data_IF_436668472104
#
_entry.id   IF_436668472104
#
_cell.length_a   1.000
_cell.length_b   1.000
_cell.length_c   1.000
_cell.angle_alpha   90.00
_cell.angle_beta   90.00
_cell.angle_gamma   90.00
#
_symmetry.space_group_name_H-M   'P 1'
#
loop_
_entity.id
_entity.type
_entity.pdbx_description
1 polymer ?
#
# COMPACT_ATOMS: atom_id res chain seq x y z
N UNK A 1 14.96 4.39 13.46
CA UNK A 1 14.19 4.76 14.55
C UNK A 1 12.58 4.91 14.75
N UNK A 2 12.56 6.38 14.29
CA UNK A 2 11.13 7.48 14.19
C UNK A 2 10.29 6.87 13.22
N UNK A 3 11.24 6.53 12.01
CA UNK A 3 10.66 5.85 11.04
C UNK A 3 9.72 4.47 10.79
N UNK A 4 10.84 3.42 11.54
CA UNK A 4 9.91 2.11 11.95
C UNK A 4 9.20 1.89 12.77
N UNK A 5 8.83 2.86 13.72
CA UNK A 5 7.72 3.56 14.83
C UNK A 5 6.65 4.03 13.71
N UNK A 6 6.64 5.00 13.09
CA UNK A 6 5.76 5.21 12.48
C UNK A 6 4.99 3.96 11.07
N UNK A 7 5.78 3.46 10.88
CA UNK A 7 5.25 2.11 10.15
C UNK A 7 4.39 1.22 10.62
N UNK A 8 5.23 1.05 12.29
CA UNK A 8 4.21 -0.41 12.89
C UNK A 8 2.88 0.67 13.51
N UNK A 9 2.82 1.49 13.80
CA UNK A 9 1.61 2.49 14.18
C UNK A 9 0.46 2.59 13.14
N UNK A 10 1.24 2.77 11.74
CA UNK A 10 -0.07 2.91 10.79
C UNK A 10 -0.12 1.00 10.79
N UNK A 11 0.41 0.33 10.77
CA UNK A 11 0.04 -1.52 10.62
C UNK A 11 -0.60 -1.75 11.65
N UNK A 12 -1.00 -1.35 13.10
CA UNK A 12 -1.21 -1.26 13.73
C UNK A 12 -3.30 -0.64 13.52
N UNK A 13 -3.03 0.38 12.80
CA UNK A 13 -4.23 0.98 12.25
C UNK A 13 -4.69 0.29 10.98
N UNK A 14 -4.05 -0.94 10.37
CA UNK A 14 -4.95 -1.14 9.32
C UNK A 14 -5.32 -2.29 10.18
N UNK A 15 -4.75 -3.34 11.37
CA UNK A 15 -5.12 -4.25 11.87
C UNK A 15 -6.52 -4.00 12.67
N UNK A 16 -6.78 -3.04 13.39
CA UNK A 16 -7.60 -2.35 13.54
C UNK A 16 -8.75 -1.98 12.84
N UNK A 17 -8.41 -1.49 12.17
CA UNK A 17 -9.70 -1.25 10.84
C UNK A 17 -9.87 -2.45 10.09
N UNK A 18 -9.39 -2.92 9.91
CA UNK A 18 -9.64 -4.95 9.06
C UNK A 18 -10.33 -5.35 10.02
N UNK A 19 -10.18 -5.32 11.42
CA UNK A 19 -11.09 -6.07 12.54
C UNK A 19 -12.35 -5.33 12.60
N UNK A 20 -12.63 -3.97 12.48
CA UNK A 20 -13.66 -3.26 12.43
C UNK A 20 -14.82 -3.47 11.31
N UNK A 21 -14.20 -3.99 9.75
CA UNK A 21 -14.36 -4.42 8.81
C UNK A 21 -15.22 -5.90 9.02
N UNK A 22 -14.06 -6.86 9.40
CA UNK A 22 -14.97 -7.91 9.81
C UNK A 22 -16.51 -8.09 10.67
N UNK A 23 -16.35 -7.33 11.61
CA UNK A 23 -17.25 -7.38 12.63
C UNK A 23 -18.35 -6.45 12.50
N UNK A 24 -18.39 -5.46 11.29
CA UNK A 24 -19.47 -4.41 10.79
C UNK A 24 -19.54 -4.68 9.36
N UNK A 25 -19.04 -5.15 9.08
CA UNK A 25 -19.26 -5.40 6.71
C UNK A 25 -19.90 -4.28 6.40
N UNK A 26 -19.47 -3.38 6.85
CA UNK A 26 -20.21 -1.81 6.27
C UNK A 26 -19.06 -1.39 5.24
N UNK A 27 -17.93 -1.37 5.58
CA UNK A 27 -16.86 -0.11 5.38
C UNK A 27 -16.11 -0.30 3.57
N UNK A 28 -16.14 -0.43 2.95
CA UNK A 28 -15.29 -0.78 1.33
C UNK A 28 -14.26 -0.81 1.75
N UNK A 29 -13.67 -2.15 1.25
CA UNK A 29 -11.84 -2.16 1.73
C UNK A 29 -11.10 -1.70 1.31
N UNK A 30 -11.12 -0.16 -0.33
CA UNK A 30 -10.68 0.77 -0.18
C UNK A 30 -10.18 1.61 1.20
N UNK A 31 -11.37 1.63 1.75
CA UNK A 31 -10.86 2.35 3.39
C UNK A 31 -10.08 1.76 4.25
N UNK A 32 -9.78 0.40 4.18
CA UNK A 32 -8.92 -0.19 5.22
C UNK A 32 -7.59 -0.43 4.46
N UNK A 33 -7.59 -0.28 3.08
CA UNK A 33 -6.33 -0.07 2.29
C UNK A 33 -5.59 1.79 2.53
N UNK A 34 -6.28 2.41 2.78
CA UNK A 34 -5.49 3.65 3.42
C UNK A 34 -4.24 3.97 3.82
N UNK A 35 -4.67 3.27 5.04
CA UNK A 35 -3.01 3.36 6.13
C UNK A 35 -1.91 2.91 5.61
N UNK A 36 -2.22 1.58 4.64
CA UNK A 36 -1.29 1.08 3.33
C UNK A 36 -0.70 2.11 2.71
N UNK A 37 -1.68 2.74 2.15
CA UNK A 37 -1.42 3.99 1.10
C UNK A 37 -0.26 4.93 1.42
N UNK A 38 -0.63 5.28 2.96
CA UNK A 38 0.42 6.25 3.41
C UNK A 38 2.07 5.77 3.78
N UNK A 39 1.85 4.41 4.21
CA UNK A 39 3.19 3.47 4.02
C UNK A 39 4.05 3.64 3.18
N UNK A 40 3.47 3.45 1.56
CA UNK A 40 3.98 3.64 1.02
C UNK A 40 5.16 5.50 0.57
N UNK A 41 4.24 6.22 1.03
CA UNK A 41 5.43 7.50 0.81
C UNK A 41 6.00 7.73 1.71
N UNK A 42 5.57 7.37 3.08
CA UNK A 42 6.68 7.78 3.96
C UNK A 42 7.69 6.52 4.01
N UNK A 43 7.28 5.69 3.79
CA UNK A 43 8.72 4.78 2.81
C UNK A 43 9.73 5.31 2.00
N UNK A 44 9.11 6.05 0.90
CA UNK A 44 10.15 6.93 0.14
C UNK A 44 10.70 8.00 0.52
N UNK A 45 10.08 8.91 1.30
CA UNK A 45 10.61 9.95 2.11
C UNK A 45 11.92 9.53 3.14
N UNK A 46 11.28 8.65 3.93
CA UNK A 46 12.26 7.91 4.59
C UNK A 46 13.91 7.50 3.40
N UNK A 47 13.55 7.14 2.10
CA UNK A 47 14.57 6.74 1.38
C UNK A 47 15.55 8.15 1.15
N UNK A 48 14.23 8.63 0.43
CA UNK A 48 14.92 10.11 0.42
C UNK A 48 15.72 10.81 0.68
N UNK A 49 15.43 10.87 2.28
CA UNK A 49 15.65 11.32 3.58
C UNK A 49 17.48 10.63 3.62
N UNK A 50 17.38 9.48 3.41
CA UNK A 50 18.50 8.76 3.36
C UNK A 50 19.43 8.96 2.46
N UNK A 51 19.09 8.87 1.08
CA UNK A 51 19.43 8.90 -0.15
C UNK A 51 19.98 10.47 -0.41
N UNK A 52 20.33 11.18 0.06
CA UNK A 52 20.88 12.48 -0.28
C UNK A 52 22.38 12.75 -1.43
N UNK A 53 22.62 11.13 -1.67
CA UNK A 53 23.89 11.21 -2.46
C UNK A 53 23.60 9.54 -3.28
N UNK A 54 22.93 10.15 -4.49
CA UNK A 54 23.32 9.40 -5.98
C UNK A 54 21.76 8.87 -6.45
N UNK A 55 21.17 9.49 -7.50
CA UNK A 55 19.82 8.75 -8.13
C UNK A 55 19.07 8.03 -7.65
N UNK A 56 17.83 8.89 -8.17
CA UNK A 56 16.22 8.33 -7.78
C UNK A 56 15.36 8.23 -8.64
N UNK A 57 15.88 8.08 -9.90
CA UNK A 57 15.02 7.05 -10.99
C UNK A 57 14.43 5.65 -10.60
N UNK A 58 14.63 4.77 -10.44
CA UNK A 58 14.30 3.60 -9.74
C UNK A 58 13.18 3.49 -8.75
N UNK A 59 13.44 4.59 -8.20
CA UNK A 59 12.67 4.55 -6.79
C UNK A 59 11.29 4.83 -7.00
N UNK A 60 10.96 6.15 -7.81
CA UNK A 60 9.87 6.90 -8.48
C UNK A 60 8.77 5.36 -9.51
N UNK A 61 9.82 4.77 -10.21
CA UNK A 61 9.54 3.66 -10.43
C UNK A 61 8.51 2.51 -9.59
N UNK A 62 9.39 2.23 -9.06
CA UNK A 62 8.89 1.08 -7.72
C UNK A 62 7.66 2.09 -6.84
N UNK A 63 7.78 2.98 -7.05
CA UNK A 63 6.79 3.70 -5.77
C UNK A 63 5.10 3.92 -6.87
N UNK A 64 5.62 4.13 -8.27
CA UNK A 64 4.33 4.22 -8.89
C UNK A 64 3.82 2.78 -9.10
N UNK A 65 4.59 1.94 -8.93
CA UNK A 65 3.88 0.56 -8.91
C UNK A 65 3.78 -0.25 -8.07
N UNK A 66 4.17 0.28 -6.71
CA UNK A 66 3.87 -0.29 -5.47
C UNK A 66 1.95 0.67 -5.21
N UNK A 67 1.94 2.07 -5.67
CA UNK A 67 0.77 2.43 -5.69
C UNK A 67 -0.53 1.80 -6.51
N UNK A 68 0.42 1.74 -7.65
CA UNK A 68 -0.67 0.43 -8.34
C UNK A 68 -1.34 -0.75 -8.22
N UNK A 69 -0.21 -1.52 -7.63
CA UNK A 69 -0.33 -2.75 -7.06
C UNK A 69 -1.32 -2.94 -5.52
N UNK A 70 -1.22 -1.69 -4.42
CA UNK A 70 -2.02 -1.44 -4.21
C UNK A 70 -3.51 -1.15 -4.58
N UNK A 71 -3.91 -0.34 -5.23
CA UNK A 71 -5.00 -0.03 -5.76
C UNK A 71 -5.79 -1.31 -6.62
N UNK A 72 -5.05 -2.22 -7.31
CA UNK A 72 -5.42 -3.38 -7.55
C UNK A 72 -5.87 -4.07 -6.86
N UNK A 73 -5.05 -4.39 -5.64
CA UNK A 73 -5.71 -5.55 -4.36
C UNK A 73 -6.44 -4.95 -3.97
N UNK A 74 -6.74 -3.66 -3.66
CA UNK A 74 -8.21 -3.25 -2.86
C UNK A 74 -9.21 -3.62 -4.07
N UNK A 75 -9.24 -3.11 -5.13
CA UNK A 75 -10.12 -2.91 -5.96
C UNK A 75 -10.75 -4.87 -6.21
N UNK A 76 -9.85 -5.62 -6.29
CA UNK A 76 -9.94 -6.78 -6.13
C UNK A 76 -10.78 -7.89 -4.85
N UNK A 77 -10.35 -7.34 -3.94
CA UNK A 77 -11.12 -7.70 -2.50
C UNK A 77 -12.19 -7.26 -2.46
N UNK A 78 -12.38 -5.71 -2.69
CA UNK A 78 -14.09 -5.38 -2.68
C UNK A 78 -14.49 -6.25 -4.26
N UNK A 79 -14.10 -6.97 -4.65
CA UNK A 79 -14.76 -7.91 -5.75
C UNK A 79 -15.07 -7.24 -7.20
N UNK A 80 -15.22 -5.72 -7.36
CA UNK A 80 -15.34 -5.31 -7.89
C UNK A 80 -14.60 -5.88 -9.59
N UNK A 81 -13.55 -6.24 -9.34
CA UNK A 81 -12.80 -7.01 -10.71
C UNK A 81 -12.81 -8.49 -10.63
N UNK A 82 -13.12 -9.78 -10.88
CA UNK A 82 -13.14 -10.42 -11.14
C UNK A 82 -12.49 -11.33 -11.64
N UNK A 83 -11.49 -10.65 -12.19
CA UNK A 83 -9.94 -10.58 -13.24
C UNK A 83 -9.10 -11.85 -12.79
N UNK A 84 -8.76 -12.79 -13.76
CA UNK A 84 -7.54 -14.24 -12.89
C UNK A 84 -6.39 -13.19 -11.84
N UNK A 85 -5.65 -13.98 -11.16
CA UNK A 85 -4.45 -13.18 -10.77
C UNK A 85 -3.47 -13.59 -11.49
N UNK A 86 -3.54 -13.71 -13.21
CA UNK A 86 -2.39 -13.61 -13.87
C UNK A 86 -2.53 -12.32 -14.87
N UNK A 87 -3.45 -11.35 -14.42
CA UNK A 87 -3.43 -10.41 -15.69
C UNK A 87 -2.48 -9.18 -14.86
N UNK A 88 -2.75 -9.54 -13.18
CA UNK A 88 -2.07 -8.49 -12.41
C UNK A 88 -0.37 -8.74 -12.01
N UNK A 89 -0.12 -9.82 -12.43
CA UNK A 89 1.17 -10.85 -12.57
C UNK A 89 1.98 -10.38 -13.92
N UNK A 90 1.19 -10.82 -14.95
CA UNK A 90 1.75 -10.57 -16.45
C UNK A 90 1.81 -8.41 -16.70
N UNK A 91 0.73 -8.06 -16.46
CA UNK A 91 1.41 -6.48 -16.45
C UNK A 91 2.67 -5.90 -15.95
N UNK A 92 3.02 -7.05 -14.94
CA UNK A 92 4.23 -6.87 -14.06
C UNK A 92 5.93 -7.28 -14.45
N UNK A 93 6.01 -8.11 -15.15
CA UNK A 93 6.59 -8.82 -15.76
C UNK A 93 7.43 -8.47 -17.21
#
# INVERSE_FOLDING_TARGET
MLIAVGIHLLLLMFEVLVCDRVERGTHFWLLVFMPLFFVSPVSVAACVWGFRHDRSLELEILCSVNILQFIFIALKLDRIIHWPWLVVGCNFL
#
